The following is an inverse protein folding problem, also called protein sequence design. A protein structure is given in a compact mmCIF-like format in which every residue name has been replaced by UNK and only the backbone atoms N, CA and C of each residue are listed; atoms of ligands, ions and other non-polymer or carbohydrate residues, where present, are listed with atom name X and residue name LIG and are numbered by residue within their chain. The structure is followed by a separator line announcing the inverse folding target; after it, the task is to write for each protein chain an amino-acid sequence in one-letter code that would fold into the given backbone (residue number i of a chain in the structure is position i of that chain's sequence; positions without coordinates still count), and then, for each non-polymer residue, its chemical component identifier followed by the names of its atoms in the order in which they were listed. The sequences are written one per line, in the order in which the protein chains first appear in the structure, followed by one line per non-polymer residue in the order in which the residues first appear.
data_IF_666061062335
#
_entry.id   IF_666061062335
#
_cell.length_a   1.000
_cell.length_b   1.000
_cell.length_c   1.000
_cell.angle_alpha   90.00
_cell.angle_beta   90.00
_cell.angle_gamma   90.00
#
_symmetry.space_group_name_H-M   'P 1'
#
loop_
_entity.id
_entity.type
_entity.pdbx_description
1 polymer ?
#
# COMPACT_ATOMS: atom_id res chain seq x y z
N UNK A 1 12.64 -12.64 -0.13
CA UNK A 1 13.05 -10.91 -1.06
C UNK A 1 11.12 -10.28 -1.69
N UNK A 2 11.30 -9.44 -1.09
CA UNK A 2 9.77 -8.70 -0.85
C UNK A 2 9.44 -8.25 -2.21
N UNK A 3 8.10 -8.55 -2.70
CA UNK A 3 7.46 -8.11 -3.92
C UNK A 3 6.84 -7.02 -3.68
N UNK A 4 7.18 -5.98 -4.67
CA UNK A 4 6.43 -4.60 -4.59
C UNK A 4 5.56 -4.66 -5.80
N UNK A 5 4.63 -4.32 -5.18
CA UNK A 5 3.23 -4.37 -6.69
C UNK A 5 2.98 -2.67 -6.50
N UNK A 6 2.63 -2.55 -7.60
CA UNK A 6 2.64 -0.82 -8.27
C UNK A 6 1.26 -0.81 -9.20
N UNK A 7 0.46 0.83 -8.76
CA UNK A 7 -0.55 0.80 -9.48
C UNK A 7 -0.36 2.12 -10.05
N UNK A 8 -1.15 2.39 -11.17
CA UNK A 8 -1.95 4.09 -11.75
C UNK A 8 -2.50 4.53 -11.23
N UNK A 9 -2.41 5.82 -9.99
CA UNK A 9 -3.21 6.38 -9.01
C UNK A 9 -3.62 7.64 -10.48
N UNK A 10 -5.24 7.28 -10.68
CA UNK A 10 -5.99 8.69 -11.61
C UNK A 10 -6.90 9.38 -10.83
N UNK A 11 -7.21 10.59 -11.47
CA UNK A 11 -8.54 11.44 -11.16
C UNK A 11 -9.88 10.30 -11.93
N UNK A 12 -10.80 10.36 -11.42
CA UNK A 12 -11.74 9.63 -11.75
C UNK A 12 -12.78 10.34 -12.83
N UNK A 13 -13.18 10.26 -14.01
CA UNK A 13 -13.86 10.81 -14.66
C UNK A 13 -15.03 9.86 -14.57
N UNK A 14 -16.18 10.93 -14.43
CA UNK A 14 -17.66 10.25 -14.62
C UNK A 14 -18.69 10.91 -15.73
N UNK A 15 -19.00 9.65 -16.17
CA UNK A 15 -20.02 10.11 -17.50
C UNK A 15 -21.55 9.55 -17.11
N UNK A 16 -22.16 10.45 -16.99
CA UNK A 16 -23.60 10.36 -17.47
C UNK A 16 -24.41 9.92 -18.93
N UNK A 17 -24.62 8.28 -18.42
CA UNK A 17 -25.37 8.07 -19.42
C UNK A 17 -26.57 7.78 -19.46
N UNK A 18 -27.49 8.03 -20.21
CA UNK A 18 -29.41 7.86 -20.59
C UNK A 18 -28.95 7.20 -21.27
N UNK A 19 -30.15 5.64 -21.08
CA UNK A 19 -30.43 4.78 -22.09
C UNK A 19 -31.46 4.67 -22.07
N UNK A 20 -32.20 4.64 -23.45
CA UNK A 20 -33.66 4.24 -23.28
C UNK A 20 -33.62 3.13 -23.25
N UNK A 21 -34.42 2.19 -23.07
CA UNK A 21 -34.44 0.15 -22.99
C UNK A 21 -36.13 0.48 -23.56
N UNK A 22 -35.97 -0.36 -25.05
CA UNK A 22 -37.52 -1.03 -25.16
C UNK A 22 -37.73 -2.13 -25.36
N UNK A 23 -38.34 -2.80 -25.37
CA UNK A 23 -38.35 -4.26 -25.08
C UNK A 23 -37.73 -5.53 -25.01
N UNK A 24 -38.43 -5.79 -23.76
CA UNK A 24 -37.75 -6.64 -22.86
C UNK A 24 -38.66 -8.15 -22.35
N UNK A 25 -38.67 -9.23 -22.72
CA UNK A 25 -39.43 -10.68 -22.77
C UNK A 25 -38.88 -10.75 -21.04
N UNK A 26 -40.07 -11.14 -20.55
CA UNK A 26 -40.05 -11.70 -19.35
C UNK A 26 -39.15 -12.98 -19.36
N UNK A 27 -37.77 -13.36 -18.43
CA UNK A 27 -37.69 -14.37 -18.25
C UNK A 27 -38.57 -15.02 -17.44
N UNK A 28 -39.05 -16.45 -18.12
CA UNK A 28 -40.12 -17.37 -18.00
C UNK A 28 -39.84 -17.70 -16.40
N UNK A 29 -40.24 -17.86 -15.10
CA UNK A 29 -39.85 -18.61 -14.08
C UNK A 29 -38.81 -18.13 -13.08
N UNK A 30 -39.06 -17.51 -12.40
CA UNK A 30 -37.92 -17.62 -10.23
C UNK A 30 -38.64 -16.84 -9.64
N UNK A 31 -39.59 -18.20 -8.95
CA UNK A 31 -39.71 -17.32 -7.61
C UNK A 31 -38.81 -17.97 -6.69
N UNK A 32 -38.28 -17.14 -6.29
CA UNK A 32 -37.22 -16.78 -4.58
C UNK A 32 -38.07 -15.95 -3.66
N UNK A 33 -38.39 -16.98 -2.41
CA UNK A 33 -38.74 -16.40 -1.29
C UNK A 33 -38.30 -15.49 -0.95
N UNK A 34 -37.91 -13.86 -0.76
CA UNK A 34 -36.93 -13.25 0.01
C UNK A 34 -37.60 -12.37 0.12
N UNK A 35 -37.32 -11.82 1.68
CA UNK A 35 -38.29 -10.80 2.41
C UNK A 35 -36.94 -9.14 2.26
N UNK A 36 -35.73 -9.82 1.40
CA UNK A 36 -34.83 -8.58 1.76
C UNK A 36 -35.32 -7.53 0.81
N UNK A 37 -34.74 -6.82 1.23
CA UNK A 37 -34.89 -5.18 0.79
C UNK A 37 -34.03 -5.17 -0.59
N UNK A 38 -34.21 -5.26 -1.62
CA UNK A 38 -33.72 -4.83 -2.70
C UNK A 38 -33.34 -3.63 -3.50
N UNK A 39 -34.03 -2.90 -2.84
CA UNK A 39 -33.87 -1.39 -3.18
C UNK A 39 -34.34 -0.17 -2.91
N UNK A 40 -34.98 0.97 -3.13
CA UNK A 40 -35.63 1.81 -2.37
C UNK A 40 -36.61 2.74 -3.48
N UNK A 41 -37.51 2.47 -3.26
CA UNK A 41 -38.27 3.82 -4.19
C UNK A 41 -38.56 5.11 -3.69
N UNK A 42 -38.84 6.06 -4.36
CA UNK A 42 -38.73 7.55 -4.35
C UNK A 42 -39.48 8.38 -5.31
N UNK A 43 -41.21 8.74 -4.98
CA UNK A 43 -42.06 9.76 -5.55
C UNK A 43 -41.46 10.92 -5.75
N UNK A 44 -40.01 11.56 -5.62
CA UNK A 44 -39.93 13.02 -5.87
C UNK A 44 -38.49 12.53 -6.79
N UNK A 45 -37.68 13.17 -7.99
CA UNK A 45 -36.50 13.70 -8.28
C UNK A 45 -35.83 14.12 -7.24
N UNK A 46 -34.58 12.89 -7.43
CA UNK A 46 -33.30 12.41 -6.29
C UNK A 46 -31.92 13.52 -6.89
N UNK A 47 -31.62 13.89 -5.88
CA UNK A 47 -30.50 15.05 -5.82
C UNK A 47 -29.40 14.09 -6.49
N UNK A 48 -28.67 14.52 -7.25
CA UNK A 48 -27.25 13.54 -7.69
C UNK A 48 -26.43 14.20 -6.43
N UNK A 49 -25.72 13.31 -5.54
CA UNK A 49 -24.47 14.02 -4.76
C UNK A 49 -23.74 13.78 -5.34
N UNK A 50 -22.79 14.70 -5.01
CA UNK A 50 -21.20 14.71 -5.32
C UNK A 50 -20.14 14.87 -4.02
N UNK A 51 -18.91 14.45 -4.48
CA UNK A 51 -17.90 14.49 -3.43
C UNK A 51 -17.42 16.08 -3.79
N UNK A 52 -16.38 16.13 -3.02
CA UNK A 52 -15.59 17.51 -2.55
C UNK A 52 -14.70 17.76 -3.94
N UNK A 53 -14.60 17.10 -5.05
CA UNK A 53 -14.06 17.43 -5.60
C UNK A 53 -15.38 17.56 -7.24
N UNK A 54 -16.41 17.38 -7.27
CA UNK A 54 -17.40 17.60 -7.73
C UNK A 54 -17.62 16.62 -8.70
N UNK A 55 -17.67 15.30 -8.38
CA UNK A 55 -17.76 14.15 -8.77
C UNK A 55 -19.06 13.18 -8.15
N UNK A 56 -19.67 13.03 -9.64
CA UNK A 56 -21.05 12.24 -8.97
C UNK A 56 -20.37 11.16 -7.84
N UNK A 57 -21.24 10.86 -6.82
CA UNK A 57 -20.91 9.61 -6.02
C UNK A 57 -22.38 8.52 -5.66
N UNK A 58 -23.33 9.14 -5.94
CA UNK A 58 -24.72 8.44 -5.84
C UNK A 58 -25.71 9.78 -5.88
N UNK A 59 -26.70 9.53 -5.25
CA UNK A 59 -28.40 9.93 -5.37
C UNK A 59 -29.00 9.74 -4.29
N UNK A 60 -29.25 11.47 -3.82
CA UNK A 60 -29.76 11.01 -2.49
C UNK A 60 -31.66 11.24 -3.00
N UNK A 61 -32.01 10.20 -2.70
CA UNK A 61 -33.81 10.13 -2.86
C UNK A 61 -34.12 10.91 -2.27
N UNK A 62 -35.64 11.55 -2.42
CA UNK A 62 -36.56 12.60 -2.05
C UNK A 62 -37.73 12.65 -1.68
N UNK A 63 -38.67 12.98 -1.21
CA UNK A 63 -40.20 12.99 -0.71
C UNK A 63 -40.31 11.41 0.02
N UNK A 64 -41.36 10.51 -0.77
CA UNK A 64 -41.71 9.04 0.68
C UNK A 64 -40.86 8.15 -0.07
N UNK A 65 -39.85 7.49 0.62
CA UNK A 65 -39.53 6.56 0.61
C UNK A 65 -39.75 5.13 0.80
N UNK A 66 -39.75 4.55 0.20
CA UNK A 66 -40.62 2.99 0.03
C UNK A 66 -39.21 1.82 -0.04
N UNK A 67 -39.27 0.67 0.78
CA UNK A 67 -38.42 -0.05 0.70
C UNK A 67 -38.79 -0.94 -0.34
N UNK A 68 -38.11 -1.38 -1.60
CA UNK A 68 -38.66 -2.39 -2.50
C UNK A 68 -38.59 -3.85 -1.97
N UNK A 69 -38.92 -4.36 -1.47
CA UNK A 69 -38.88 -6.32 -1.60
C UNK A 69 -39.44 -7.05 -2.63
N UNK A 70 -39.03 -8.60 -2.46
CA UNK A 70 -38.80 -9.28 -4.27
C UNK A 70 -40.13 -9.70 -4.55
N UNK A 71 -41.16 -9.19 -4.02
CA UNK A 71 -42.78 -9.40 -4.68
C UNK A 71 -43.53 -8.35 -4.13
N UNK A 72 -43.05 -7.34 -4.23
CA UNK A 72 -44.39 -5.98 -4.09
C UNK A 72 -44.50 -5.44 -5.11
N UNK A 73 -46.12 -6.01 -5.74
CA UNK A 73 -46.34 -5.02 -6.50
C UNK A 73 -47.38 -3.64 -6.01
N UNK A 74 -46.52 -2.86 -6.99
CA UNK A 74 -46.66 -1.51 -6.33
C UNK A 74 -48.37 -1.29 -6.55
N UNK A 75 -48.91 -0.56 -6.02
CA UNK A 75 -50.04 -0.11 -6.26
C UNK A 75 -50.28 0.62 -7.38
N UNK A 76 -51.71 0.71 -8.42
CA UNK A 76 -51.29 1.83 -9.73
C UNK A 76 -51.46 3.32 -9.43
N UNK A 77 -50.72 3.88 -8.83
CA UNK A 77 -50.45 5.13 -8.97
C UNK A 77 -49.50 5.87 -10.28
N UNK A 78 -49.45 7.07 -10.47
CA UNK A 78 -48.69 7.69 -11.51
C UNK A 78 -47.82 8.30 -10.49
N UNK A 79 -46.54 7.95 -10.94
CA UNK A 79 -45.74 8.49 -10.39
C UNK A 79 -44.35 7.84 -10.89
N UNK A 80 -42.68 8.89 -10.89
CA UNK A 80 -41.82 8.21 -11.44
C UNK A 80 -41.34 7.81 -10.92
N UNK A 81 -40.69 6.37 -10.75
CA UNK A 81 -40.15 5.52 -9.75
C UNK A 81 -38.71 5.60 -9.68
N UNK A 82 -37.98 6.11 -8.76
CA UNK A 82 -36.40 6.29 -8.68
C UNK A 82 -35.39 4.82 -8.05
N UNK A 83 -35.01 4.08 -8.69
CA UNK A 83 -34.47 3.32 -8.08
C UNK A 83 -32.69 3.58 -8.01
N UNK A 84 -31.91 3.39 -6.91
CA UNK A 84 -30.75 3.22 -7.03
C UNK A 84 -29.74 2.25 -6.24
N UNK A 85 -28.69 1.35 -7.26
CA UNK A 85 -28.26 0.06 -7.01
C UNK A 85 -26.53 0.76 -6.83
N UNK A 86 -26.19 -0.18 -7.04
CA UNK A 86 -24.64 -0.51 -6.66
C UNK A 86 -24.38 -1.36 -7.71
N UNK A 87 -23.97 -1.29 -9.55
CA UNK A 87 -23.66 -2.44 -10.18
C UNK A 87 -22.44 -3.06 -10.40
N UNK A 88 -21.63 -2.38 -10.03
CA UNK A 88 -20.10 -3.14 -9.85
C UNK A 88 -19.26 -1.78 -9.21
N UNK A 89 -18.19 -2.28 -8.83
CA UNK A 89 -17.32 -1.21 -7.87
C UNK A 89 -17.48 0.06 -9.20
N UNK A 90 -17.59 0.56 -10.36
CA UNK A 90 -17.58 0.90 -11.26
C UNK A 90 -18.26 1.88 -11.84
N UNK A 91 -19.93 1.27 -11.24
CA UNK A 91 -21.32 2.10 -12.09
C UNK A 91 -22.18 1.92 -11.29
N UNK A 92 -23.17 2.88 -10.89
CA UNK A 92 -23.92 3.37 -10.09
C UNK A 92 -24.58 3.60 -11.02
N UNK A 93 -26.40 2.94 -10.84
CA UNK A 93 -27.15 3.39 -12.21
C UNK A 93 -28.72 3.76 -11.13
N UNK A 94 -29.06 4.52 -11.65
CA UNK A 94 -30.57 4.73 -11.06
C UNK A 94 -32.05 4.45 -12.50
N UNK A 95 -33.30 3.91 -12.32
CA UNK A 95 -33.82 4.01 -13.41
C UNK A 95 -35.11 4.97 -13.15
N UNK A 96 -35.88 5.65 -14.44
CA UNK A 96 -36.24 6.84 -14.05
C UNK A 96 -37.65 6.26 -15.51
N UNK A 97 -38.88 5.70 -14.90
CA UNK A 97 -39.92 5.21 -15.93
C UNK A 97 -41.11 6.16 -15.52
N UNK A 98 -41.47 6.86 -16.46
CA UNK A 98 -42.66 7.83 -16.54
C UNK A 98 -43.98 6.64 -16.56
N UNK A 99 -44.88 6.77 -15.47
CA UNK A 99 -45.89 5.55 -15.09
C UNK A 99 -46.92 6.65 -15.42
N UNK A 100 -47.80 6.20 -16.71
CA UNK A 100 -49.07 6.91 -16.64
C UNK A 100 -50.06 5.54 -16.76
N UNK A 101 -49.84 4.28 -16.84
CA UNK A 101 -50.61 3.02 -16.82
C UNK A 101 -49.96 1.97 -16.42
N UNK A 102 -50.73 1.31 -15.51
CA UNK A 102 -49.88 0.56 -14.50
C UNK A 102 -49.31 -1.11 -15.18
N UNK A 103 -48.15 -1.30 -14.05
CA UNK A 103 -47.20 -2.05 -14.73
C UNK A 103 -46.27 -3.37 -13.48
N UNK A 104 -45.57 -4.14 -13.90
CA UNK A 104 -45.11 -4.91 -12.92
C UNK A 104 -43.54 -4.63 -12.51
N UNK A 105 -42.80 -4.84 -11.84
CA UNK A 105 -40.85 -4.14 -11.34
C UNK A 105 -41.02 -6.04 -11.30
N UNK A 106 -39.32 -6.45 -11.57
CA UNK A 106 -38.38 -7.41 -11.11
C UNK A 106 -37.03 -6.99 -10.85
N UNK A 107 -36.61 -6.99 -10.16
CA UNK A 107 -35.49 -6.82 -9.88
C UNK A 107 -34.39 -8.15 -9.63
N UNK A 108 -33.55 -8.33 -10.41
CA UNK A 108 -32.68 -9.54 -10.00
C UNK A 108 -31.32 -9.59 -9.49
N UNK A 109 -31.19 -9.56 -8.63
CA UNK A 109 -29.76 -9.20 -7.76
C UNK A 109 -28.76 -10.93 -8.31
N UNK A 110 -29.20 -11.40 -8.91
CA UNK A 110 -29.27 -12.89 -9.24
C UNK A 110 -28.50 -12.85 -11.00
N UNK A 111 -26.73 -12.86 -10.52
CA UNK A 111 -25.44 -12.61 -11.61
C UNK A 111 -24.48 -11.85 -11.17
N UNK A 112 -23.86 -11.82 -12.40
CA UNK A 112 -22.23 -11.25 -12.13
C UNK A 112 -22.51 -9.93 -12.28
N UNK A 113 -23.68 -9.11 -12.54
CA UNK A 113 -23.89 -7.95 -12.85
C UNK A 113 -25.33 -7.78 -11.88
N UNK A 114 -25.58 -7.36 -10.72
CA UNK A 114 -27.42 -6.82 -10.57
C UNK A 114 -28.20 -6.15 -11.60
N UNK A 115 -29.08 -6.52 -12.32
CA UNK A 115 -30.52 -6.19 -12.82
C UNK A 115 -31.91 -5.51 -12.38
N UNK A 116 -31.61 -4.29 -12.56
CA UNK A 116 -33.21 -4.01 -12.61
C UNK A 116 -33.75 -4.37 -13.56
N UNK A 117 -34.79 -5.15 -13.88
CA UNK A 117 -35.60 -5.49 -14.95
C UNK A 117 -37.40 -4.34 -14.68
N UNK A 118 -37.58 -4.01 -15.20
CA UNK A 118 -38.78 -2.94 -15.30
C UNK A 118 -39.86 -3.59 -16.45
N UNK A 119 -40.69 -4.38 -16.19
CA UNK A 119 -41.64 -4.62 -17.15
C UNK A 119 -43.14 -4.25 -17.35
N UNK A 120 -42.92 -3.02 -18.03
CA UNK A 120 -44.48 -2.95 -18.56
C UNK A 120 -44.77 -3.52 -19.30
N UNK A 121 -46.03 -4.42 -18.90
CA UNK A 121 -47.03 -5.34 -19.66
C UNK A 121 -48.12 -4.95 -19.31
N UNK A 122 -48.58 -4.03 -20.12
CA UNK A 122 -50.07 -3.56 -20.07
C UNK A 122 -50.55 -5.27 -20.87
N UNK A 123 -51.88 -5.82 -20.38
CA UNK A 123 -52.41 -6.45 -20.64
C UNK A 123 -52.28 -7.01 -22.31
N UNK A 124 -51.91 -6.09 -22.87
CA UNK A 124 -52.29 -5.92 -24.48
C UNK A 124 -51.31 -5.76 -25.13
N UNK A 125 -50.03 -5.92 -24.77
CA UNK A 125 -48.94 -6.55 -25.60
C UNK A 125 -48.26 -4.75 -25.91
N UNK A 126 -48.01 -3.50 -25.63
CA UNK A 126 -47.55 -2.47 -25.91
C UNK A 126 -45.95 -2.29 -25.20
N UNK A 127 -45.13 -2.31 -25.17
CA UNK A 127 -43.86 -1.95 -24.83
C UNK A 127 -43.64 -0.48 -24.27
N UNK A 128 -43.47 -0.57 -23.17
CA UNK A 128 -43.29 0.99 -22.62
C UNK A 128 -42.01 1.16 -22.51
N UNK A 129 -40.88 2.61 -23.43
CA UNK A 129 -39.89 2.49 -22.98
C UNK A 129 -39.42 3.33 -21.60
N UNK A 130 -38.11 2.97 -21.07
CA UNK A 130 -37.88 2.96 -19.86
C UNK A 130 -36.62 3.70 -19.69
N UNK A 131 -36.56 4.85 -19.21
CA UNK A 131 -35.27 5.48 -19.59
C UNK A 131 -33.85 5.05 -18.30
N UNK A 132 -33.35 4.33 -18.21
CA UNK A 132 -31.85 4.38 -17.54
C UNK A 132 -30.90 5.06 -17.71
N UNK A 133 -30.70 5.99 -16.55
CA UNK A 133 -29.26 6.88 -16.18
C UNK A 133 -28.53 6.49 -15.28
N UNK A 134 -27.30 6.54 -15.38
CA UNK A 134 -26.25 5.66 -14.83
C UNK A 134 -25.23 6.77 -14.82
N UNK A 135 -24.23 6.33 -13.94
CA UNK A 135 -22.69 6.81 -14.05
C UNK A 135 -21.92 5.83 -13.93
N UNK A 136 -21.32 6.03 -15.47
CA UNK A 136 -19.97 5.17 -15.62
C UNK A 136 -18.86 5.60 -15.24
N UNK A 137 -17.67 5.23 -14.09
CA UNK A 137 -16.69 5.91 -13.90
C UNK A 137 -15.72 5.15 -14.96
N UNK A 138 -14.79 6.31 -15.08
CA UNK A 138 -13.34 5.53 -15.92
C UNK A 138 -12.97 6.27 -15.76
N UNK A 139 -11.45 5.61 -15.99
CA UNK A 139 -10.10 6.12 -15.68
C UNK A 139 -9.85 7.67 -16.43
N UNK A 140 -9.70 8.78 -15.65
CA UNK A 140 -9.72 10.33 -15.30
C UNK A 140 -8.30 10.37 -15.95
N UNK A 141 -7.51 11.89 -15.20
CA UNK A 141 -6.09 12.31 -15.79
C UNK A 141 -5.15 11.62 -14.44
N UNK A 142 -3.97 11.38 -15.16
CA UNK A 142 -3.06 10.92 -13.73
C UNK A 142 -2.86 11.60 -12.89
N UNK A 143 -2.58 11.02 -11.62
CA UNK A 143 -1.43 11.89 -10.85
C UNK A 143 -0.34 11.27 -10.23
N UNK A 144 -0.20 10.26 -9.60
CA UNK A 144 0.66 9.44 -9.44
C UNK A 144 0.68 8.29 -9.55
N UNK A 145 2.28 7.23 -9.04
CA UNK A 145 2.32 5.85 -9.24
C UNK A 145 2.35 5.90 -7.41
N UNK A 146 1.43 4.94 -7.01
CA UNK A 146 1.69 4.33 -5.92
C UNK A 146 2.19 2.51 -5.75
N UNK A 147 2.37 2.20 -4.84
CA UNK A 147 3.17 0.69 -4.50
C UNK A 147 2.62 0.52 -3.34
N UNK A 148 2.37 -0.97 -2.97
CA UNK A 148 2.58 -1.70 -1.86
C UNK A 148 3.27 -2.88 -1.72
N UNK A 149 3.21 -3.48 -0.42
CA UNK A 149 3.70 -4.93 -0.42
C UNK A 149 2.71 -5.86 -0.23
N UNK A 150 1.48 -5.63 -0.22
CA UNK A 150 0.16 -6.00 -0.35
C UNK A 150 -0.08 -6.55 -1.39
N UNK A 151 -0.80 -7.76 -2.51
CA UNK A 151 -0.67 -7.64 -4.34
C UNK A 151 -2.37 -6.99 -4.13
N UNK A 152 -3.24 -7.01 -2.97
CA UNK A 152 -4.41 -6.53 -2.99
C UNK A 152 -5.00 -4.96 -2.41
N UNK A 153 -3.88 -4.28 -2.37
CA UNK A 153 -3.81 -2.74 -1.59
C UNK A 153 -5.10 -2.10 -1.86
N UNK A 154 -5.17 -2.09 -3.53
CA UNK A 154 -5.74 -1.36 -4.53
C UNK A 154 -6.03 -2.16 -5.59
N UNK A 155 -7.17 -2.06 -6.04
CA UNK A 155 -7.90 -2.58 -7.10
C UNK A 155 -6.77 -3.27 -8.10
N UNK A 156 -7.14 -4.63 -8.59
CA UNK A 156 -6.45 -5.47 -9.43
C UNK A 156 -7.08 -5.86 -10.72
N UNK A 157 -8.24 -5.28 -11.01
CA UNK A 157 -9.18 -5.43 -12.12
C UNK A 157 -8.58 -5.44 -13.86
N UNK A 158 -8.85 -6.06 -14.40
CA UNK A 158 -8.11 -5.77 -16.09
C UNK A 158 -9.05 -4.34 -16.49
N UNK A 159 -7.91 -3.27 -16.69
CA UNK A 159 -8.78 -1.92 -17.01
C UNK A 159 -8.57 -1.22 -15.99
N UNK A 160 -8.78 -1.61 -14.45
CA UNK A 160 -8.65 -0.88 -13.31
C UNK A 160 -10.03 -0.67 -12.85
N UNK A 161 -9.76 -0.10 -11.31
CA UNK A 161 -11.19 0.32 -11.13
C UNK A 161 -11.12 1.58 -9.80
N UNK A 162 -12.14 2.15 -9.40
CA UNK A 162 -12.42 2.96 -8.44
C UNK A 162 -12.26 2.70 -6.94
N UNK A 163 -11.41 2.80 -6.43
CA UNK A 163 -11.41 2.35 -4.76
C UNK A 163 -11.33 4.13 -3.96
N UNK A 164 -12.61 4.28 -3.24
CA UNK A 164 -12.79 6.06 -3.01
C UNK A 164 -12.70 6.83 -3.78
N UNK A 165 -11.74 7.68 -3.64
CA UNK A 165 -11.92 9.11 -4.97
C UNK A 165 -10.72 8.50 -5.44
N UNK A 166 -10.49 7.87 -6.54
CA UNK A 166 -9.17 7.59 -7.24
C UNK A 166 -9.56 5.97 -7.95
N UNK A 167 -9.04 6.44 -9.49
CA UNK A 167 -8.86 5.18 -9.88
C UNK A 167 -7.61 4.72 -10.17
N UNK A 168 -7.46 3.38 -9.76
CA UNK A 168 -6.49 2.61 -9.92
C UNK A 168 -5.99 1.76 -10.59
N UNK A 169 -5.52 1.89 -11.91
CA UNK A 169 -5.11 0.60 -13.09
C UNK A 169 -3.57 -0.03 -12.27
N UNK A 170 -3.39 -1.37 -12.20
CA UNK A 170 -2.82 -2.42 -11.73
C UNK A 170 -1.74 -2.20 -12.68
N UNK A 171 -0.19 -1.68 -12.85
CA UNK A 171 1.17 -1.89 -13.71
C UNK A 171 1.64 -3.04 -13.52
N UNK A 172 1.81 -3.62 -12.50
CA UNK A 172 2.56 -4.85 -12.55
C UNK A 172 3.60 -4.49 -10.78
N UNK A 173 4.26 -5.65 -10.92
CA UNK A 173 5.17 -5.97 -9.73
C UNK A 173 6.57 -6.06 -10.33
N UNK A 174 7.48 -5.54 -8.88
CA UNK A 174 8.80 -5.98 -9.37
C UNK A 174 9.59 -5.87 -7.98
N UNK A 175 10.81 -5.93 -7.85
CA UNK A 175 11.45 -6.19 -6.44
C UNK A 175 12.32 -5.44 -6.56
N UNK A 176 12.50 -4.32 -5.39
CA UNK A 176 13.37 -3.22 -5.32
C UNK A 176 14.83 -3.70 -3.98
N UNK A 177 14.75 -4.77 -3.43
CA UNK A 177 15.54 -5.46 -2.65
C UNK A 177 17.26 -4.80 -2.74
N UNK A 178 18.00 -4.64 -1.92
CA UNK A 178 18.89 -4.76 -2.33
C UNK A 178 19.74 -6.14 -2.64
N UNK A 179 20.73 -6.71 -3.68
CA UNK A 179 21.78 -7.91 -3.93
C UNK A 179 22.42 -7.96 -2.86
N UNK A 180 22.80 -7.03 -2.57
CA UNK A 180 24.25 -7.30 -1.03
C UNK A 180 24.04 -6.08 -0.50
N UNK A 181 24.68 -6.38 0.57
CA UNK A 181 25.32 -5.06 1.32
C UNK A 181 27.15 -5.53 1.66
N UNK A 182 27.92 -4.43 1.49
CA UNK A 182 29.36 -4.71 1.66
C UNK A 182 29.81 -3.80 2.58
N UNK A 183 30.91 -4.35 3.29
CA UNK A 183 31.56 -3.70 4.33
C UNK A 183 33.22 -4.72 4.59
N UNK A 184 34.24 -3.86 5.08
CA UNK A 184 35.23 -4.79 5.83
C UNK A 184 34.91 -5.42 6.93
N UNK A 185 35.14 -6.77 6.96
CA UNK A 185 34.92 -7.73 7.41
C UNK A 185 36.24 -8.41 8.58
N UNK A 186 37.34 -7.23 7.99
CA UNK A 186 38.74 -7.98 8.64
C UNK A 186 39.44 -6.98 9.00
N UNK A 187 40.37 -6.72 10.21
CA UNK A 187 41.34 -5.50 10.77
C UNK A 187 40.04 -4.37 11.04
N UNK A 188 38.90 -4.76 11.56
CA UNK A 188 38.13 -3.58 12.31
C UNK A 188 38.78 -3.17 13.79
N UNK A 189 39.01 -1.97 13.52
CA UNK A 189 39.51 -1.23 15.10
C UNK A 189 38.32 -0.50 15.59
N UNK A 190 38.24 -0.44 16.88
CA UNK A 190 37.87 0.94 17.76
C UNK A 190 37.67 2.21 17.03
N UNK A 191 37.11 3.01 17.57
CA UNK A 191 37.21 4.30 17.08
C UNK A 191 37.36 4.88 15.77
N UNK A 192 37.49 3.89 14.42
CA UNK A 192 37.60 4.06 12.82
C UNK A 192 36.41 4.49 12.76
N UNK A 193 36.46 5.04 11.41
CA UNK A 193 34.95 4.70 10.71
C UNK A 193 35.36 4.03 9.45
N UNK A 194 33.85 3.35 9.16
CA UNK A 194 33.59 2.51 8.17
C UNK A 194 33.02 2.93 7.52
N UNK A 195 33.22 2.65 6.12
CA UNK A 195 31.95 2.96 5.00
C UNK A 195 30.77 1.50 4.52
N UNK A 196 29.99 1.43 4.96
CA UNK A 196 28.63 0.63 4.83
C UNK A 196 28.15 0.72 3.57
N UNK A 197 28.28 -0.28 2.17
CA UNK A 197 27.65 0.69 0.69
C UNK A 197 26.62 -0.91 0.94
N UNK A 198 25.40 -0.68 -0.07
CA UNK A 198 24.70 -1.66 -0.57
C UNK A 198 24.68 -1.41 -2.20
N UNK A 199 24.45 -2.83 -2.47
CA UNK A 199 24.20 -3.34 -4.31
C UNK A 199 22.61 -3.44 -4.34
N UNK A 200 22.42 -2.26 -4.99
CA UNK A 200 20.62 -1.51 -5.41
C UNK A 200 20.41 -3.05 -6.36
N UNK A 201 19.10 -3.38 -6.31
CA UNK A 201 18.17 -4.25 -7.16
C UNK A 201 18.23 -3.74 -8.62
N UNK A 202 18.47 -4.97 -9.46
CA UNK A 202 18.57 -4.74 -10.76
C UNK A 202 17.38 -4.44 -11.20
N UNK A 203 16.23 -3.81 -10.48
CA UNK A 203 14.90 -3.83 -10.82
C UNK A 203 14.53 -2.32 -10.00
N UNK A 204 13.84 -1.21 -10.80
CA UNK A 204 13.04 -0.23 -10.59
C UNK A 204 12.25 0.06 -11.67
N UNK A 205 12.03 -0.98 -11.94
CA UNK A 205 10.99 -1.10 -13.60
C UNK A 205 9.88 0.11 -13.46
N UNK A 206 9.06 0.10 -12.42
CA UNK A 206 7.78 1.34 -12.25
C UNK A 206 8.44 2.29 -11.78
N UNK A 207 10.04 2.84 -11.38
CA UNK A 207 10.51 4.17 -10.99
C UNK A 207 9.85 4.29 -9.71
N UNK A 208 10.26 5.73 -9.23
CA UNK A 208 10.06 6.08 -7.90
C UNK A 208 11.69 5.60 -6.96
N UNK A 209 11.53 6.82 -6.24
CA UNK A 209 13.24 7.00 -5.50
C UNK A 209 13.08 6.12 -4.23
N UNK A 210 14.03 4.93 -4.35
CA UNK A 210 14.31 4.17 -3.27
C UNK A 210 15.16 4.74 -2.54
N UNK A 211 14.68 4.34 -1.14
CA UNK A 211 15.54 5.00 0.28
C UNK A 211 15.86 3.65 1.18
N UNK A 212 17.12 3.62 1.78
CA UNK A 212 17.53 2.54 2.32
C UNK A 212 17.73 3.01 3.80
N UNK A 213 16.95 2.09 4.56
CA UNK A 213 17.04 2.28 6.17
C UNK A 213 18.30 1.29 6.80
N UNK A 214 19.52 2.36 6.81
CA UNK A 214 20.68 0.88 7.58
C UNK A 214 20.45 0.94 8.63
N UNK A 215 20.89 -0.34 9.12
CA UNK A 215 20.79 -0.93 10.97
C UNK A 215 22.04 -1.84 11.01
N UNK A 216 22.15 -1.26 12.40
CA UNK A 216 23.75 -2.09 12.78
C UNK A 216 22.87 -3.00 14.04
N UNK A 217 23.65 -3.93 14.38
CA UNK A 217 24.03 -4.52 15.25
C UNK A 217 25.18 -4.36 16.08
N UNK A 218 25.69 -4.53 17.91
CA UNK A 218 26.87 -4.52 18.32
C UNK A 218 26.88 -5.76 18.78
N UNK A 219 27.63 -6.77 19.33
CA UNK A 219 27.88 -7.89 20.13
C UNK A 219 26.99 -8.60 20.51
N UNK A 220 26.15 -8.72 18.91
CA UNK A 220 25.19 -9.73 18.94
C UNK A 220 23.72 -9.20 20.02
N UNK A 221 23.68 -7.90 20.03
CA UNK A 221 22.84 -7.36 20.65
C UNK A 221 21.85 -6.87 19.41
N UNK A 222 20.73 -6.12 19.64
CA UNK A 222 19.49 -5.89 19.31
C UNK A 222 19.97 -4.69 18.30
N UNK A 223 19.24 -4.59 16.77
CA UNK A 223 19.22 -3.82 15.50
C UNK A 223 18.63 -2.55 16.04
N UNK A 224 19.84 -1.46 15.48
CA UNK A 224 19.34 0.02 15.77
C UNK A 224 19.49 0.58 14.47
N UNK A 225 18.86 1.42 14.54
CA UNK A 225 19.08 2.66 13.04
C UNK A 225 20.57 3.41 13.74
N UNK A 226 20.84 3.63 12.26
CA UNK A 226 22.15 4.12 11.73
C UNK A 226 21.64 5.35 10.96
N UNK A 227 21.46 5.26 9.95
CA UNK A 227 20.80 6.55 8.67
C UNK A 227 19.30 5.34 7.75
N UNK A 228 18.49 6.94 7.46
CA UNK A 228 17.89 6.40 6.62
C UNK A 228 17.94 7.25 5.01
N UNK A 229 18.42 7.23 4.16
CA UNK A 229 19.04 7.77 2.88
C UNK A 229 18.79 7.32 1.37
N UNK A 230 18.43 7.89 0.38
CA UNK A 230 18.70 7.55 -0.69
C UNK A 230 20.38 7.10 -1.26
N UNK A 231 21.14 7.67 -0.77
CA UNK A 231 22.36 7.21 -0.21
C UNK A 231 22.96 5.73 -0.95
N UNK A 232 23.71 5.12 -1.38
CA UNK A 232 23.92 3.45 -1.68
C UNK A 232 25.56 3.39 -0.30
N UNK A 233 25.33 4.31 0.15
CA UNK A 233 26.12 4.15 1.81
C UNK A 233 26.11 5.15 2.48
N UNK A 234 26.36 4.31 3.48
CA UNK A 234 26.73 5.42 5.18
C UNK A 234 27.70 4.95 5.53
N UNK A 235 27.95 5.91 6.64
CA UNK A 235 29.61 5.46 7.42
C UNK A 235 28.70 5.59 8.59
N UNK A 236 29.84 4.66 9.28
CA UNK A 236 29.61 4.46 10.62
C UNK A 236 31.17 4.11 11.50
N UNK A 237 31.38 4.63 12.63
CA UNK A 237 32.04 4.99 13.77
C UNK A 237 32.38 4.06 14.64
N UNK A 238 33.08 2.94 14.93
CA UNK A 238 32.95 1.73 15.62
C UNK A 238 33.02 2.09 17.01
N UNK A 239 32.47 2.14 18.28
CA UNK A 239 32.56 2.60 19.90
C UNK A 239 33.95 1.69 19.96
N UNK A 240 34.35 2.27 21.32
CA UNK A 240 34.94 1.46 21.97
C UNK A 240 34.12 0.33 22.82
N UNK A 241 34.73 -1.17 22.91
CA UNK A 241 34.25 -2.14 23.60
C UNK A 241 33.35 -2.42 22.34
N UNK A 242 33.02 -2.59 21.27
CA UNK A 242 32.50 -3.51 20.17
C UNK A 242 33.37 -4.44 19.75
N UNK A 243 33.35 -5.24 20.14
CA UNK A 243 33.74 -6.62 20.16
C UNK A 243 33.48 -7.76 18.59
N UNK A 244 32.17 -7.47 18.23
CA UNK A 244 31.39 -7.67 16.92
C UNK A 244 30.40 -6.46 16.62
N UNK A 245 30.66 -6.47 15.16
CA UNK A 245 29.45 -5.50 14.29
C UNK A 245 28.92 -6.19 13.53
N UNK A 246 27.41 -6.30 13.07
CA UNK A 246 27.07 -6.55 12.03
C UNK A 246 25.98 -5.56 11.34
N UNK A 247 25.58 -5.21 10.13
CA UNK A 247 24.86 -4.92 9.09
C UNK A 247 23.52 -5.10 8.30
N UNK A 248 22.42 -4.45 8.27
CA UNK A 248 21.52 -4.84 7.20
C UNK A 248 20.63 -3.88 6.92
N UNK A 249 20.25 -3.83 5.80
CA UNK A 249 19.55 -2.61 5.18
C UNK A 249 18.07 -3.06 4.88
N UNK A 250 17.23 -2.25 5.03
CA UNK A 250 15.81 -2.56 4.23
C UNK A 250 15.88 -1.26 3.30
N UNK A 251 14.91 -2.28 1.71
CA UNK A 251 14.75 -0.86 0.86
C UNK A 251 13.20 -0.25 1.43
N UNK A 252 13.01 0.88 0.71
CA UNK A 252 11.89 1.68 0.50
C UNK A 252 11.56 2.38 -0.45
N UNK A 253 10.20 3.03 -1.04
CA UNK A 253 10.33 4.17 -1.88
C UNK A 253 9.09 4.96 -1.83
N UNK A 254 9.05 6.26 -2.46
CA UNK A 254 8.04 6.82 -2.20
C UNK A 254 6.95 6.93 -2.73
N UNK A 255 6.45 5.95 -3.15
CA UNK A 255 5.34 5.52 -3.54
C UNK A 255 4.40 4.54 -2.72
N UNK A 256 5.39 4.22 -1.30
CA UNK A 256 4.31 3.50 -0.07
C UNK A 256 4.82 2.27 -0.13
N UNK A 257 5.47 1.61 -0.47
CA UNK A 257 6.18 0.06 -0.47
C UNK A 257 7.59 0.45 0.90
N UNK A 258 7.71 -0.35 1.71
CA UNK A 258 8.87 -1.15 2.49
C UNK A 258 8.48 -2.43 2.34
N UNK A 259 9.99 -2.91 2.61
CA UNK A 259 10.46 -4.13 2.45
C UNK A 259 9.92 -5.18 3.20
N UNK A 260 9.70 -6.31 3.44
CA UNK A 260 9.72 -6.83 4.46
C UNK A 260 10.41 -7.37 5.18
N UNK A 261 11.74 -7.81 4.08
CA UNK A 261 12.98 -8.35 4.13
C UNK A 261 14.28 -7.34 4.54
N UNK A 262 15.33 -7.61 5.43
CA UNK A 262 16.55 -6.81 5.48
C UNK A 262 17.44 -8.22 5.12
N UNK A 263 18.26 -7.09 4.05
CA UNK A 263 19.63 -7.96 3.68
C UNK A 263 20.53 -7.68 4.55
N UNK A 264 21.03 -8.90 5.45
CA UNK A 264 21.81 -8.80 6.19
C UNK A 264 23.37 -9.15 6.15
N UNK A 265 24.58 -8.18 6.41
CA UNK A 265 25.94 -8.52 5.95
C UNK A 265 26.05 -9.85 7.18
N UNK A 266 27.48 -10.46 6.36
CA UNK A 266 28.23 -11.46 7.49
C UNK A 266 29.00 -10.40 8.61
N UNK A 267 28.35 -11.37 9.91
CA UNK A 267 28.97 -10.50 11.03
C UNK A 267 30.69 -10.39 10.53
N UNK A 268 30.93 -9.34 11.38
CA UNK A 268 32.38 -8.79 11.80
C UNK A 268 33.11 -8.88 13.14
N UNK A 269 34.20 -9.23 13.17
CA UNK A 269 35.05 -9.21 14.25
C UNK A 269 35.97 -7.97 14.58
N UNK A 270 35.77 -6.77 15.71
CA UNK A 270 36.30 -5.89 15.77
C UNK A 270 38.01 -6.45 16.85
N UNK A 271 38.51 -6.10 16.03
CA UNK A 271 39.51 -5.92 17.04
C UNK A 271 40.04 -4.94 17.89
N UNK A 272 39.65 -5.60 19.19
CA UNK A 272 40.66 -5.19 20.20
C UNK A 272 41.79 -4.87 20.40
N UNK A 273 42.32 -3.17 21.48
CA UNK A 273 43.69 -3.35 21.39
C UNK A 273 43.87 -4.23 22.71
N UNK A 274 45.21 -4.58 22.37
CA UNK A 274 45.45 -5.86 23.74
C UNK A 274 46.95 -5.62 23.68
N UNK A 275 47.49 -4.51 25.31
CA UNK A 275 48.51 -4.93 25.66
C UNK A 275 48.61 -6.10 26.35
N UNK A 276 50.37 -6.76 26.17
CA UNK A 276 50.77 -8.13 26.40
C UNK A 276 51.92 -7.64 27.48
N UNK A 277 52.09 -8.13 28.90
CA UNK A 277 53.41 -8.08 28.64
C UNK A 277 54.37 -9.55 29.33
N UNK A 278 55.37 -9.53 28.98
CA UNK A 278 56.30 -10.75 29.34
C UNK A 278 56.70 -10.71 30.92
N UNK A 279 56.18 -11.99 31.56
CA UNK A 279 56.52 -12.45 32.61
C UNK A 279 57.01 -14.07 32.81
N UNK A 280 58.42 -13.81 33.09
CA UNK A 280 58.79 -14.95 33.32
C UNK A 280 59.61 -15.66 31.85
N UNK A 281 59.15 -15.16 31.02
CA UNK A 281 59.37 -15.87 29.19
C UNK A 281 57.74 -16.04 28.73
N UNK A 282 56.70 -15.70 29.27
CA UNK A 282 55.57 -15.90 29.03
C UNK A 282 54.71 -14.30 28.73
N UNK A 283 54.07 -14.47 27.38
CA UNK A 283 53.39 -13.13 27.21
C UNK A 283 51.76 -13.40 28.63
N UNK A 284 51.54 -12.28 29.12
CA UNK A 284 50.33 -11.94 29.81
C UNK A 284 49.70 -10.80 29.45
N UNK A 285 47.96 -11.31 29.53
CA UNK A 285 47.26 -9.75 28.79
C UNK A 285 47.16 -9.09 29.61
N UNK A 286 47.11 -8.02 29.13
CA UNK A 286 47.23 -6.86 30.39
C UNK A 286 45.11 -6.34 30.83
N UNK A 287 45.39 -6.37 31.42
CA UNK A 287 43.44 -5.86 31.54
C UNK A 287 43.42 -4.65 32.14
N UNK A 288 44.79 -3.89 33.27
CA UNK A 288 44.58 -2.27 33.01
C UNK A 288 46.37 -2.20 33.31
N UNK A 289 46.63 -0.87 32.47
CA UNK A 289 47.81 -0.44 33.04
C UNK A 289 47.66 0.98 33.88
N UNK A 290 48.64 1.00 34.86
CA UNK A 290 48.29 2.08 35.57
C UNK A 290 50.33 2.97 35.49
N UNK A 291 49.96 4.02 35.33
CA UNK A 291 51.02 5.06 35.72
C UNK A 291 51.12 5.80 37.24
N UNK A 292 52.38 5.93 37.62
CA UNK A 292 52.53 6.86 38.72
C UNK A 292 52.87 8.08 38.50
N UNK A 293 51.76 9.40 38.91
CA UNK A 293 51.84 10.86 38.92
C UNK A 293 51.63 11.49 40.01
N UNK A 294 52.78 12.19 41.16
CA UNK A 294 52.54 12.29 41.80
C UNK A 294 52.43 11.90 43.10
N UNK A 295 52.93 10.86 42.95
CA UNK A 295 52.77 9.62 43.97
C UNK A 295 51.61 8.83 44.26
N UNK A 296 50.66 8.88 43.54
CA UNK A 296 49.18 8.79 43.07
C UNK A 296 49.32 7.52 41.86
N UNK A 297 48.84 6.44 41.47
CA UNK A 297 48.73 5.65 40.95
C UNK A 297 47.14 6.02 40.08
N UNK A 298 47.50 6.38 38.38
CA UNK A 298 46.31 6.97 37.60
C UNK A 298 46.29 5.73 36.30
N UNK A 299 45.55 5.47 35.82
CA UNK A 299 44.73 4.55 35.30
C UNK A 299 45.33 4.99 33.86
N UNK A 300 46.17 4.24 32.76
CA UNK A 300 46.46 4.77 31.76
C UNK A 300 44.96 4.22 30.38
N UNK A 301 44.64 5.45 29.88
CA UNK A 301 43.81 5.45 29.31
C UNK A 301 43.87 5.04 27.72
N UNK A 302 45.21 5.60 27.04
CA UNK A 302 45.62 5.57 25.56
C UNK A 302 47.52 5.26 25.76
N UNK A 303 47.91 4.45 25.53
CA UNK A 303 48.87 3.92 25.38
C UNK A 303 49.70 4.11 24.05
N UNK A 304 50.64 4.80 23.54
CA UNK A 304 51.27 4.76 22.30
C UNK A 304 52.69 3.78 22.49
N UNK A 305 53.26 3.40 21.28
CA UNK A 305 54.70 2.57 21.17
C UNK A 305 55.41 3.16 20.19
N UNK A 306 56.24 3.75 20.11
CA UNK A 306 57.28 4.08 19.17
C UNK A 306 57.94 2.58 18.22
N UNK A 307 56.94 2.84 16.81
CA UNK A 307 57.58 1.33 15.77
C UNK A 307 57.95 2.59 14.64
N UNK A 308 59.32 2.08 14.15
CA UNK A 308 59.81 2.98 12.81
C UNK A 308 59.65 4.60 12.82
N UNK A 309 59.66 5.41 13.80
CA UNK A 309 59.99 6.68 14.21
C UNK A 309 58.31 6.73 13.93
N UNK A 310 57.37 6.25 14.26
CA UNK A 310 55.99 6.76 14.24
C UNK A 310 54.97 6.51 15.45
N UNK A 311 54.48 6.69 16.33
CA UNK A 311 53.77 6.34 17.39
C UNK A 311 52.30 5.65 17.16
N UNK A 312 51.82 4.51 17.64
CA UNK A 312 51.54 3.51 17.13
C UNK A 312 50.90 3.18 18.35
N UNK A 313 49.35 3.08 18.56
CA UNK A 313 48.11 3.17 19.82
C UNK A 313 48.33 1.80 20.33
N UNK A 314 48.05 0.94 20.97
CA UNK A 314 48.24 -0.40 21.62
C UNK A 314 47.45 -0.43 22.95
N UNK A 315 46.88 0.67 23.30
CA UNK A 315 46.00 0.47 24.58
C UNK A 315 45.00 1.90 24.13
#
# INVERSE_FOLDING_TARGET
MSTRYVWKASHIDAQMQEVTKTGYTYPETWYTDSYTVIGYIADKTPDTVYDEFGIPKGFNLKGTITSLRHIDGAPHVAFTVFFAFRRTENVQAFVTADYTKGGYWHVNPGGQAPSVYVSTKEYEGTNIPIKVTSFEYKEGAFINNVSSSVSNAYPTDSGGARKEEFWYTYRGSDNIDPKSISYPTENLEAEKQITVSVSPSNSNQYGGTITYLYQYSRNNGSWTDLKTTTATSATYTIPEGTANIRFRVQASDNMGFTSKDYVTGPAAAVSQLKAYVGISGRARKVDKLYIGVNGKARQVIKGYIGVNGKARKFL
#
